data_IF_073833955793
#
_entry.id   IF_073833955793
#
_cell.length_a   1.000
_cell.length_b   1.000
_cell.length_c   1.000
_cell.angle_alpha   90.00
_cell.angle_beta   90.00
_cell.angle_gamma   90.00
#
_symmetry.space_group_name_H-M   'P 1'
#
loop_
_entity.id
_entity.type
_entity.pdbx_description
1 polymer ?
#
# COMPACT_ATOMS: atom_id res chain seq x y z
N UNK A 1 21.05 1.15 -22.97
CA UNK A 1 20.71 0.52 -21.97
C UNK A 1 19.68 0.86 -20.67
N UNK A 2 18.63 0.00 -20.71
CA UNK A 2 17.77 0.03 -19.35
C UNK A 2 18.38 0.34 -17.94
N UNK A 3 18.50 1.27 -17.28
CA UNK A 3 18.81 1.39 -16.13
C UNK A 3 18.57 0.80 -15.11
N UNK A 4 18.87 -0.70 -14.62
CA UNK A 4 17.62 -1.62 -13.93
C UNK A 4 18.10 -1.49 -12.30
N UNK A 5 17.22 -1.06 -11.77
CA UNK A 5 17.43 -0.55 -10.54
C UNK A 5 16.89 -2.04 -9.11
N UNK A 6 17.86 -2.03 -8.57
CA UNK A 6 17.55 -2.99 -7.98
C UNK A 6 16.39 -2.70 -7.06
N UNK A 7 15.19 -3.11 -7.64
CA UNK A 7 14.32 -2.69 -6.55
C UNK A 7 13.83 -3.77 -6.09
N UNK A 8 13.77 -3.77 -4.64
CA UNK A 8 12.86 -4.40 -3.94
C UNK A 8 11.60 -4.39 -3.33
N UNK A 9 11.14 -5.79 -2.92
CA UNK A 9 9.39 -5.27 -2.96
C UNK A 9 8.99 -4.50 -1.99
N UNK A 10 10.31 -4.55 -0.48
CA UNK A 10 9.77 -3.65 0.04
C UNK A 10 9.89 -1.82 -0.41
N UNK A 11 10.64 -1.42 -0.88
CA UNK A 11 11.11 -0.45 -2.23
C UNK A 11 10.09 -0.05 -2.90
N UNK A 12 9.55 -1.21 -3.44
CA UNK A 12 8.11 -0.67 -4.44
C UNK A 12 7.32 -0.26 -3.10
N UNK A 13 6.47 -1.07 -2.20
CA UNK A 13 5.67 -0.72 -1.52
C UNK A 13 5.54 0.43 -0.77
N UNK A 14 7.35 0.79 -0.14
CA UNK A 14 7.53 2.02 0.32
C UNK A 14 6.83 3.32 -0.29
N UNK A 15 7.47 3.52 -1.90
CA UNK A 15 7.39 4.15 -3.37
C UNK A 15 5.51 4.49 -3.67
N UNK A 16 5.02 3.19 -3.60
CA UNK A 16 3.96 3.30 -3.62
C UNK A 16 2.97 4.11 -2.67
N UNK A 17 3.13 3.91 -1.58
CA UNK A 17 2.50 4.29 -0.08
C UNK A 17 2.95 5.59 0.18
N UNK A 18 4.15 5.96 0.18
CA UNK A 18 5.06 7.59 0.08
C UNK A 18 4.28 8.30 -1.23
N UNK A 19 3.72 8.12 -2.63
CA UNK A 19 2.95 8.53 -3.27
C UNK A 19 1.71 8.35 -2.91
N UNK A 20 0.68 7.65 -2.73
CA UNK A 20 -0.71 8.00 -2.20
C UNK A 20 -0.61 8.70 -1.38
N UNK A 21 0.63 8.92 -0.11
CA UNK A 21 0.01 10.05 0.92
C UNK A 21 0.44 11.39 0.37
N UNK A 22 1.70 11.46 -0.72
CA UNK A 22 1.67 12.92 -1.49
C UNK A 22 0.85 13.52 -2.07
N UNK A 23 -0.22 12.47 -3.22
CA UNK A 23 -1.20 12.61 -3.78
C UNK A 23 -2.53 12.92 -2.78
N UNK A 24 -2.64 12.08 -1.71
CA UNK A 24 -4.05 13.20 -0.51
C UNK A 24 -3.62 14.55 0.33
N UNK A 25 -2.22 14.89 0.37
CA UNK A 25 -1.86 15.85 0.41
C UNK A 25 -2.17 16.84 -0.47
N UNK A 26 -1.78 16.65 -1.50
CA UNK A 26 -1.94 17.93 -2.41
C UNK A 26 -3.70 17.91 -2.64
N UNK A 27 -4.48 17.04 -2.85
CA UNK A 27 -6.07 17.23 -2.70
C UNK A 27 -6.51 18.23 -1.78
N UNK A 28 -5.78 18.59 -0.65
CA UNK A 28 -6.29 19.51 0.09
C UNK A 28 -5.98 20.90 0.05
N UNK A 29 -5.44 21.09 -1.10
CA UNK A 29 -4.80 22.49 -1.63
C UNK A 29 -6.12 22.87 -2.94
N UNK A 30 -7.05 23.75 -2.48
CA UNK A 30 -7.95 23.62 -3.84
C UNK A 30 -7.89 24.61 -4.56
N UNK A 31 -6.76 25.00 -5.11
CA UNK A 31 -6.12 26.26 -5.81
C UNK A 31 -5.16 25.69 -6.71
N UNK A 32 -5.34 24.73 -7.72
CA UNK A 32 -4.92 24.21 -8.87
C UNK A 32 -4.54 23.20 -9.14
N UNK A 33 -3.76 22.72 -10.41
CA UNK A 33 -3.62 21.02 -10.99
C UNK A 33 -2.81 20.80 -10.07
N UNK A 34 -3.67 19.49 -9.46
CA UNK A 34 -2.68 18.62 -7.97
C UNK A 34 -1.61 17.91 -9.38
N UNK A 35 -0.60 18.05 -8.93
CA UNK A 35 0.74 17.39 -9.40
C UNK A 35 0.97 16.37 -8.76
N UNK A 36 -0.22 15.49 -8.59
CA UNK A 36 0.20 14.12 -8.47
C UNK A 36 0.14 13.65 -9.63
N UNK A 37 1.54 12.68 -9.69
CA UNK A 37 1.44 11.63 -10.93
C UNK A 37 0.38 10.66 -11.25
N UNK A 38 -0.61 10.36 -10.09
CA UNK A 38 -1.07 9.42 -10.48
C UNK A 38 -2.88 10.11 -10.31
N UNK A 39 -3.11 11.36 -10.70
CA UNK A 39 -4.28 11.95 -10.33
C UNK A 39 -3.95 13.27 -11.10
N UNK A 40 -4.01 13.46 -12.72
CA UNK A 40 -3.77 14.54 -13.68
C UNK A 40 -4.93 15.22 -13.79
N UNK A 41 -5.45 15.67 -12.95
CA UNK A 41 -6.88 16.62 -12.43
C UNK A 41 -6.48 17.83 -12.57
N UNK A 42 -6.48 18.34 -14.06
CA UNK A 42 -6.87 19.76 -14.13
C UNK A 42 -8.04 19.25 -14.88
N UNK A 43 -8.98 20.99 -14.81
CA UNK A 43 -9.84 20.98 -15.26
C UNK A 43 -10.05 20.80 -16.65
N UNK A 44 -10.43 19.25 -17.62
CA UNK A 44 -10.68 19.11 -18.48
C UNK A 44 -10.44 17.54 -18.90
N UNK A 45 -9.71 16.65 -17.39
CA UNK A 45 -9.36 15.41 -17.74
C UNK A 45 -10.16 14.51 -16.91
N UNK A 46 -10.94 13.83 -17.33
CA UNK A 46 -12.16 12.66 -16.44
C UNK A 46 -11.37 11.41 -16.53
N UNK A 47 -10.16 11.21 -17.09
CA UNK A 47 -9.49 10.16 -16.69
C UNK A 47 -9.49 9.63 -14.92
N UNK A 48 -10.53 8.26 -15.07
CA UNK A 48 -10.49 8.55 -13.73
C UNK A 48 -9.65 7.21 -12.68
N UNK A 49 -9.88 8.64 -11.44
CA UNK A 49 -9.37 8.41 -10.23
C UNK A 49 -9.30 7.02 -9.94
N UNK A 50 -7.91 6.27 -10.00
CA UNK A 50 -8.35 5.08 -9.00
C UNK A 50 -8.80 5.30 -7.22
N UNK A 51 -10.54 4.98 -8.01
CA UNK A 51 -10.62 5.46 -6.52
C UNK A 51 -10.59 4.54 -5.54
N UNK A 52 -9.35 3.18 -5.67
CA UNK A 52 -9.49 2.19 -4.92
C UNK A 52 -7.94 2.49 -4.12
N UNK A 53 -7.28 3.25 -4.68
CA UNK A 53 -5.42 3.17 -3.95
C UNK A 53 -5.34 3.40 -2.67
N UNK A 54 -5.89 2.12 -1.99
CA UNK A 54 -5.15 1.83 -0.32
C UNK A 54 -3.80 1.91 0.04
N UNK A 55 -3.11 2.61 0.69
CA UNK A 55 -1.96 1.82 1.28
C UNK A 55 -1.68 0.27 1.63
N UNK A 56 -0.55 -0.27 1.28
CA UNK A 56 -0.75 -1.16 1.15
C UNK A 56 0.22 -2.00 2.76
N UNK A 57 -0.06 -2.21 3.64
CA UNK A 57 0.88 -2.90 5.51
C UNK A 57 0.60 -4.23 4.79
N UNK A 58 2.09 -4.61 5.45
CA UNK A 58 1.57 -5.90 5.78
C UNK A 58 2.74 -5.62 7.25
N UNK A 59 2.77 -6.96 7.73
CA UNK A 59 1.63 -7.91 8.04
C UNK A 59 0.14 -6.99 8.22
N UNK A 60 -0.70 -7.61 7.40
CA UNK A 60 -2.20 -7.13 7.25
C UNK A 60 -3.17 -8.51 7.47
N UNK A 61 -4.21 -8.38 8.19
CA UNK A 61 -5.44 -9.62 8.54
C UNK A 61 -6.30 -9.13 6.91
N UNK A 62 -6.61 -10.57 6.62
CA UNK A 62 -7.39 -10.57 5.35
C UNK A 62 -8.73 -11.27 6.28
N UNK A 63 -9.00 -12.21 7.16
CA UNK A 63 -9.86 -12.30 7.91
C UNK A 63 -9.60 -12.55 9.66
N UNK A 64 -10.29 -13.31 10.32
CA UNK A 64 -10.18 -13.10 11.42
C UNK A 64 -9.05 -14.52 11.99
N UNK A 65 -8.48 -15.07 10.61
CA UNK A 65 -7.58 -16.12 10.84
C UNK A 65 -6.85 -16.21 10.23
N UNK A 66 -6.75 -15.27 9.03
CA UNK A 66 -5.61 -15.20 7.81
C UNK A 66 -4.51 -14.19 8.20
N UNK A 67 -3.70 -14.13 8.01
CA UNK A 67 -2.43 -13.02 7.20
C UNK A 67 -2.07 -13.35 6.40
N UNK A 68 -1.94 -12.05 6.05
CA UNK A 68 -0.63 -11.97 4.89
C UNK A 68 0.41 -10.98 5.00
N UNK A 69 1.61 -11.36 4.49
CA UNK A 69 2.60 -10.65 5.16
C UNK A 69 3.74 -10.87 3.87
N UNK A 70 5.01 -10.55 4.24
CA UNK A 70 5.57 -10.35 2.80
C UNK A 70 7.15 -11.01 3.91
N UNK A 71 7.46 -12.22 2.84
CA UNK A 71 8.81 -12.49 3.24
C UNK A 71 9.69 -12.98 1.97
N UNK A 72 10.87 -12.76 2.36
CA UNK A 72 12.00 -13.20 0.82
C UNK A 72 11.41 -11.92 -0.40
N UNK A 73 10.66 -10.97 -0.24
CA UNK A 73 10.12 -10.51 -1.22
C UNK A 73 9.05 -10.78 -2.16
N UNK A 74 8.14 -11.82 -1.01
CA UNK A 74 6.84 -12.67 -1.41
C UNK A 74 5.72 -12.33 -0.57
N UNK A 75 5.00 -12.24 -0.84
CA UNK A 75 3.38 -12.46 -0.16
C UNK A 75 3.25 -13.77 0.26
N UNK A 76 3.02 -13.62 1.25
CA UNK A 76 2.90 -15.35 1.68
C UNK A 76 1.67 -14.95 2.78
N UNK A 77 0.91 -16.40 2.85
CA UNK A 77 -0.31 -16.65 3.52
C UNK A 77 -0.10 -17.58 4.90
N UNK A 78 -0.85 -17.04 6.05
CA UNK A 78 -0.95 -18.04 7.50
C UNK A 78 -2.02 -18.19 7.36
N UNK A 79 -3.09 -19.11 7.53
CA UNK A 79 -4.20 -18.80 8.45
C UNK A 79 -4.14 -20.17 9.37
N UNK A 80 -5.22 -19.81 10.88
CA UNK A 80 -4.90 -20.46 11.49
C UNK A 80 -6.44 -20.96 11.45
N UNK A 81 -6.46 -21.80 12.97
CA UNK A 81 -7.60 -22.87 12.82
C UNK A 81 -8.41 -21.75 14.16
N UNK A 82 -8.33 -21.15 14.78
CA UNK A 82 -9.02 -20.19 15.82
C UNK A 82 -7.92 -18.61 15.52
N UNK A 83 -9.00 -17.63 15.73
CA UNK A 83 -8.68 -16.20 15.51
C UNK A 83 -8.04 -16.24 16.89
N UNK A 84 -8.08 -16.34 17.70
CA UNK A 84 -7.55 -15.92 18.84
C UNK A 84 -5.89 -16.15 18.77
N UNK A 85 -5.18 -16.98 17.67
CA UNK A 85 -3.95 -17.72 17.64
C UNK A 85 -3.52 -17.05 16.42
N UNK A 86 -4.27 -16.72 15.36
CA UNK A 86 -4.40 -15.29 14.46
C UNK A 86 -3.81 -14.05 15.24
N UNK A 87 -4.56 -13.58 16.30
CA UNK A 87 -4.57 -12.42 16.53
C UNK A 87 -3.14 -11.92 17.21
N UNK A 88 -2.71 -13.25 18.24
CA UNK A 88 -1.43 -13.11 18.79
C UNK A 88 -0.47 -12.80 17.87
N UNK A 89 -0.90 -13.94 16.86
CA UNK A 89 0.50 -14.07 15.78
C UNK A 89 0.73 -12.68 15.22
N UNK A 90 -0.29 -12.14 14.67
CA UNK A 90 -0.67 -10.45 14.34
C UNK A 90 0.22 -9.84 15.22
N UNK A 91 -0.12 -10.02 16.15
CA UNK A 91 0.43 -8.62 17.48
C UNK A 91 2.10 -9.00 17.25
N UNK A 92 2.31 -10.16 17.61
CA UNK A 92 3.88 -10.32 17.58
C UNK A 92 4.68 -9.66 16.03
N UNK A 93 3.99 -10.04 15.43
CA UNK A 93 4.69 -9.66 14.04
C UNK A 93 4.54 -7.93 13.93
N UNK A 94 3.64 -7.55 14.00
CA UNK A 94 3.45 -6.11 14.19
C UNK A 94 4.28 -5.02 15.31
N UNK A 95 4.75 -5.77 16.33
CA UNK A 95 4.95 -5.18 17.97
C UNK A 95 6.92 -5.39 17.71
N UNK A 96 7.08 -4.80 16.73
CA UNK A 96 8.83 -4.57 16.36
C UNK A 96 9.54 -3.53 16.26
#
# INVERSE_FOLDING_TARGET
>A
MVKGYDITPQLVLSAYNTQIQFCRKQRVSEEGCNGCIFDNRCPGYKDMDPADWEEIHYPRMTSNTTIKYLKDGKVQLITYGRSEDAEKAFKEMTTK
#
